data_IF_005884733204
#
_entry.id   IF_005884733204
#
_cell.length_a   1.000
_cell.length_b   1.000
_cell.length_c   1.000
_cell.angle_alpha   90.00
_cell.angle_beta   90.00
_cell.angle_gamma   90.00
#
_symmetry.space_group_name_H-M   'P 1'
#
loop_
_entity.id
_entity.type
_entity.pdbx_description
1 polymer ?
#
# COMPACT_ATOMS: atom_id res chain seq x y z
N UNK A 1 28.81 -16.16 -21.62
CA UNK A 1 27.43 -16.65 -22.60
C UNK A 1 27.20 -18.05 -21.82
N UNK A 2 26.09 -17.74 -21.07
CA UNK A 2 25.03 -18.44 -20.46
C UNK A 2 23.95 -18.78 -20.91
N UNK A 3 23.14 -19.68 -21.39
CA UNK A 3 21.63 -19.99 -22.07
C UNK A 3 20.65 -19.79 -20.95
N UNK A 4 19.61 -18.77 -21.20
CA UNK A 4 18.21 -19.49 -20.50
C UNK A 4 17.63 -20.60 -20.69
N UNK A 5 17.00 -20.98 -19.69
CA UNK A 5 16.18 -22.36 -19.82
C UNK A 5 14.66 -22.03 -21.04
N UNK A 6 14.58 -23.15 -21.20
CA UNK A 6 13.74 -23.07 -22.33
C UNK A 6 11.92 -23.45 -22.03
N UNK A 7 11.57 -22.69 -21.15
CA UNK A 7 10.16 -23.12 -20.69
C UNK A 7 9.11 -21.80 -20.61
N UNK A 8 9.48 -20.74 -21.79
CA UNK A 8 8.45 -19.82 -21.79
C UNK A 8 7.70 -19.98 -22.94
N UNK A 9 7.40 -20.81 -23.56
CA UNK A 9 6.56 -21.26 -24.41
C UNK A 9 5.35 -22.01 -24.13
N UNK A 10 5.08 -21.74 -22.77
CA UNK A 10 3.41 -22.47 -22.57
C UNK A 10 2.64 -21.21 -21.75
N UNK A 11 3.36 -20.20 -21.61
CA UNK A 11 2.47 -19.31 -21.26
C UNK A 11 1.70 -18.38 -22.07
N UNK A 12 1.50 -18.25 -23.54
CA UNK A 12 0.82 -17.68 -24.01
C UNK A 12 -0.48 -18.50 -24.78
N UNK A 13 -0.86 -19.57 -24.41
CA UNK A 13 -1.86 -19.80 -25.05
C UNK A 13 -3.24 -20.00 -24.44
N UNK A 14 -3.39 -19.04 -23.20
CA UNK A 14 -4.49 -18.88 -22.80
C UNK A 14 -5.36 -17.39 -22.44
N UNK A 15 -5.06 -16.68 -23.16
CA UNK A 15 -5.53 -14.99 -23.25
C UNK A 15 -6.12 -15.01 -24.88
N UNK A 16 -7.51 -15.75 -25.16
CA UNK A 16 -8.03 -15.53 -26.31
C UNK A 16 -8.42 -13.55 -25.90
N UNK A 17 -7.42 -12.82 -26.80
CA UNK A 17 -7.81 -11.89 -27.25
C UNK A 17 -7.58 -11.13 -28.42
N UNK A 18 -8.86 -11.57 -28.78
CA UNK A 18 -9.21 -11.34 -30.76
C UNK A 18 -9.52 -9.74 -30.45
N UNK A 19 -8.87 -9.45 -31.12
CA UNK A 19 -9.29 -8.27 -32.00
C UNK A 19 -9.70 -7.16 -31.08
N UNK A 20 -8.32 -5.62 -31.49
CA UNK A 20 -9.14 -4.35 -32.22
C UNK A 20 -7.98 -3.36 -31.61
N UNK A 21 -7.25 -2.93 -32.47
CA UNK A 21 -6.49 -1.97 -32.17
C UNK A 21 -5.49 -1.89 -33.52
N UNK A 22 -6.21 -1.17 -34.54
CA UNK A 22 -5.53 -0.31 -35.78
C UNK A 22 -6.40 0.73 -36.01
N UNK A 23 -5.20 2.01 -36.26
CA UNK A 23 -5.16 2.96 -37.02
C UNK A 23 -5.92 4.19 -36.98
N UNK A 24 -4.63 5.10 -36.15
CA UNK A 24 -4.15 5.98 -37.30
C UNK A 24 -4.89 6.97 -37.51
N UNK A 25 -5.11 8.22 -37.29
CA UNK A 25 -5.33 9.39 -37.73
C UNK A 25 -4.30 9.68 -38.92
N UNK A 26 -5.40 10.03 -40.34
CA UNK A 26 -4.46 11.05 -41.44
C UNK A 26 -5.45 11.85 -41.35
N UNK A 27 -4.73 13.07 -42.17
CA UNK A 27 -5.07 14.05 -42.16
C UNK A 27 -5.69 14.70 -43.27
N UNK A 28 -6.88 15.23 -43.94
CA UNK A 28 -6.84 16.45 -44.98
C UNK A 28 -8.07 16.81 -45.41
N UNK A 29 -8.50 17.69 -45.52
CA UNK A 29 -9.10 18.54 -46.60
C UNK A 29 -10.48 19.08 -46.63
N UNK A 30 -10.56 20.30 -47.27
CA UNK A 30 -11.77 21.30 -47.70
C UNK A 30 -12.89 21.97 -46.66
N UNK A 31 -13.15 22.64 -46.68
CA UNK A 31 -13.35 23.86 -47.96
C UNK A 31 -14.14 25.48 -47.61
N UNK A 32 -14.22 26.50 -47.65
CA UNK A 32 -15.46 27.48 -47.83
C UNK A 32 -15.34 28.42 -46.89
N UNK A 33 -14.82 29.85 -46.98
CA UNK A 33 -16.06 30.97 -47.10
C UNK A 33 -16.96 31.26 -46.51
N UNK A 34 -17.62 32.47 -45.67
CA UNK A 34 -17.24 33.68 -46.34
C UNK A 34 -17.62 34.86 -45.01
N UNK A 35 -16.49 35.98 -45.51
CA UNK A 35 -17.26 37.20 -44.79
C UNK A 35 -18.34 37.84 -43.69
N UNK A 36 -17.41 38.89 -43.31
CA UNK A 36 -18.34 40.09 -43.01
C UNK A 36 -17.33 41.22 -42.07
N UNK A 37 -16.90 42.00 -41.86
CA UNK A 37 -16.13 42.89 -41.22
C UNK A 37 -16.95 43.94 -40.36
N UNK A 38 -15.99 44.60 -39.21
CA UNK A 38 -15.96 46.08 -38.57
C UNK A 38 -17.08 45.78 -37.57
N UNK A 39 -16.72 46.40 -36.34
CA UNK A 39 -16.92 47.86 -35.86
C UNK A 39 -15.73 47.91 -34.34
N UNK A 40 -15.31 48.94 -34.92
CA UNK A 40 -14.28 49.80 -33.66
C UNK A 40 -14.73 50.70 -33.13
N UNK A 41 -15.04 50.53 -31.47
CA UNK A 41 -15.71 52.09 -31.05
C UNK A 41 -15.15 51.87 -29.50
N UNK A 42 -14.53 51.82 -28.30
CA UNK A 42 -14.29 53.18 -28.66
C UNK A 42 -13.54 53.23 -26.87
N UNK A 43 -12.17 54.76 -27.03
CA UNK A 43 -11.52 54.86 -26.16
C UNK A 43 -12.14 56.07 -25.06
N UNK A 44 -11.53 56.62 -24.01
CA UNK A 44 -11.85 57.26 -23.46
C UNK A 44 -12.78 57.48 -22.38
N UNK A 45 -12.93 57.91 -21.33
CA UNK A 45 -11.66 59.19 -20.64
C UNK A 45 -11.60 58.95 -18.85
N UNK A 46 -10.47 58.65 -18.17
CA UNK A 46 -10.19 58.52 -16.62
C UNK A 46 -10.69 59.83 -15.66
N UNK A 47 -10.69 59.01 -14.28
CA UNK A 47 -10.58 59.95 -13.30
C UNK A 47 -10.65 59.15 -12.43
N UNK A 48 -9.48 59.74 -11.39
CA UNK A 48 -8.66 58.82 -10.49
C UNK A 48 -8.99 59.06 -9.01
N UNK A 49 -9.19 57.61 -8.46
CA UNK A 49 -8.71 57.75 -7.48
C UNK A 49 -7.88 56.30 -7.49
N UNK A 50 -6.38 55.79 -7.58
CA UNK A 50 -5.51 54.75 -7.55
C UNK A 50 -6.08 54.74 -6.09
N UNK A 51 -6.49 54.34 -5.21
CA UNK A 51 -6.05 54.28 -3.72
C UNK A 51 -5.26 52.78 -3.59
N UNK A 52 -4.08 53.33 -3.10
CA UNK A 52 -2.43 52.42 -2.77
C UNK A 52 -3.53 51.37 -1.51
N UNK A 53 -3.12 49.94 -2.02
CA UNK A 53 -3.52 49.16 -1.03
C UNK A 53 -3.68 47.98 -2.23
N UNK A 54 -2.93 47.65 -3.26
CA UNK A 54 -3.18 46.55 -3.61
C UNK A 54 -1.77 45.40 -2.53
N UNK A 55 -2.20 45.44 -1.33
CA UNK A 55 -1.26 44.80 -0.63
C UNK A 55 -1.72 43.42 -0.93
N UNK A 56 -0.62 42.96 -2.11
CA UNK A 56 -1.07 41.67 -2.64
C UNK A 56 -1.15 40.52 -1.12
N UNK A 57 -2.87 40.24 -0.66
CA UNK A 57 -3.49 39.11 -0.56
C UNK A 57 -2.88 37.95 -1.13
N UNK A 58 -1.72 37.63 -0.91
CA UNK A 58 -1.86 35.81 -1.03
C UNK A 58 -2.57 35.30 -0.48
N UNK A 59 -4.08 35.37 -0.90
CA UNK A 59 -5.24 34.41 -0.29
C UNK A 59 -4.58 33.40 -0.69
N UNK A 60 -3.71 32.68 -0.23
CA UNK A 60 -3.11 31.31 0.14
C UNK A 60 -3.89 30.69 0.29
N UNK A 61 -4.70 29.55 -0.64
CA UNK A 61 -5.38 28.72 -0.68
C UNK A 61 -5.40 27.74 0.39
N UNK A 62 -6.52 27.34 1.00
CA UNK A 62 -6.46 26.73 1.80
C UNK A 62 -6.07 25.05 1.18
N UNK A 63 -4.29 25.00 1.35
CA UNK A 63 -4.35 24.16 0.90
C UNK A 63 -4.29 23.05 2.50
N UNK A 64 -5.72 22.46 2.31
CA UNK A 64 -5.92 21.69 3.44
C UNK A 64 -5.88 20.00 3.07
N UNK A 65 -4.56 19.34 2.51
CA UNK A 65 -4.56 18.12 2.48
C UNK A 65 -4.95 17.14 3.68
N UNK A 66 -6.09 16.76 3.43
CA UNK A 66 -6.58 15.96 4.83
C UNK A 66 -5.64 14.92 5.23
N UNK A 67 -5.44 14.86 6.12
CA UNK A 67 -5.55 14.18 7.33
C UNK A 67 -3.58 12.98 7.17
N UNK A 68 -2.68 13.63 6.44
CA UNK A 68 -1.22 12.98 6.62
C UNK A 68 -0.05 14.06 6.79
N UNK A 69 -0.68 15.41 7.32
CA UNK A 69 0.46 16.14 8.13
C UNK A 69 0.56 15.13 9.87
N UNK A 70 1.62 14.41 9.87
CA UNK A 70 2.30 14.72 11.36
C UNK A 70 3.31 15.73 11.25
N UNK A 71 2.71 16.63 12.30
CA UNK A 71 3.83 17.76 12.78
C UNK A 71 4.76 17.14 13.47
N UNK A 72 5.00 15.87 13.44
CA UNK A 72 6.45 15.38 14.08
C UNK A 72 7.44 15.24 12.99
N UNK A 73 7.73 15.73 12.36
CA UNK A 73 9.29 15.94 11.35
C UNK A 73 10.83 15.24 12.13
N UNK A 74 10.61 14.55 13.18
CA UNK A 74 12.02 14.17 14.10
C UNK A 74 12.17 13.04 13.56
N UNK A 75 12.23 12.34 11.97
CA UNK A 75 12.97 11.22 11.35
C UNK A 75 14.39 10.95 11.80
N UNK A 76 15.09 11.11 13.21
CA UNK A 76 16.37 10.66 13.42
C UNK A 76 16.09 9.44 13.78
N UNK A 77 16.06 8.24 12.86
CA UNK A 77 15.74 6.99 12.70
C UNK A 77 14.30 6.32 12.03
N UNK A 78 13.84 5.22 11.79
CA UNK A 78 12.56 4.63 11.58
C UNK A 78 11.72 4.87 12.58
N UNK A 79 11.44 5.32 13.21
CA UNK A 79 10.37 5.98 14.61
C UNK A 79 9.65 6.60 14.81
N UNK A 80 8.09 7.02 14.68
CA UNK A 80 7.09 7.54 14.78
C UNK A 80 5.83 7.22 15.07
N UNK A 81 4.60 7.81 15.04
CA UNK A 81 3.31 7.56 14.25
C UNK A 81 3.27 6.76 13.28
N UNK A 82 2.50 5.86 13.21
CA UNK A 82 2.47 4.78 12.25
C UNK A 82 1.08 4.60 12.03
N UNK A 83 0.80 4.87 10.71
CA UNK A 83 -0.69 4.20 10.09
C UNK A 83 -0.54 2.84 9.57
N UNK A 84 -1.30 2.09 9.53
CA UNK A 84 -1.47 0.59 9.25
C UNK A 84 -2.11 0.53 8.11
N UNK A 85 -1.71 -0.20 6.99
CA UNK A 85 -2.33 -0.12 6.02
C UNK A 85 -2.72 -2.07 5.36
N UNK A 86 -2.44 -2.33 5.81
CA UNK A 86 -2.83 -4.55 6.03
C UNK A 86 -1.87 -5.28 7.24
N UNK A 87 -2.29 -6.21 7.08
CA UNK A 87 -1.87 -6.99 8.42
C UNK A 87 0.03 -7.16 8.62
N UNK A 88 0.86 -6.78 7.82
CA UNK A 88 2.57 -6.77 7.24
C UNK A 88 2.78 -5.40 7.22
N UNK A 89 1.74 -4.65 6.59
CA UNK A 89 2.77 -3.35 6.09
C UNK A 89 1.90 -1.93 6.93
N UNK A 90 2.68 -1.09 7.32
CA UNK A 90 2.77 0.33 8.00
C UNK A 90 3.28 1.43 7.37
N UNK A 91 2.68 2.29 7.58
CA UNK A 91 3.24 3.94 7.29
C UNK A 91 3.80 4.54 8.20
N UNK A 92 4.95 4.92 8.50
CA UNK A 92 5.18 5.94 9.63
C UNK A 92 5.21 7.43 9.14
N UNK A 93 4.80 7.99 10.09
CA UNK A 93 4.20 9.18 9.41
C UNK A 93 5.86 10.54 8.81
N UNK A 94 5.76 10.50 8.16
CA UNK A 94 6.57 11.84 7.44
C UNK A 94 7.97 10.64 6.72
N UNK A 95 7.34 9.47 6.23
CA UNK A 95 8.39 8.36 5.82
C UNK A 95 7.43 8.48 4.21
N UNK A 96 8.01 8.47 2.79
CA UNK A 96 7.05 9.01 1.91
C UNK A 96 7.01 7.26 1.47
N UNK A 97 7.92 6.07 1.85
CA UNK A 97 7.97 4.68 1.56
C UNK A 97 6.82 4.47 2.92
N UNK A 98 6.29 2.96 2.58
CA UNK A 98 6.00 1.95 3.74
C UNK A 98 6.83 1.07 4.13
N UNK A 99 6.28 0.96 5.24
CA UNK A 99 7.63 -0.25 5.97
C UNK A 99 6.84 -1.85 6.25
N UNK A 100 7.33 -2.48 5.72
CA UNK A 100 6.78 -3.79 5.43
C UNK A 100 7.69 -4.83 6.66
N UNK A 101 6.73 -5.43 7.51
CA UNK A 101 7.39 -6.08 8.87
C UNK A 101 8.32 -7.14 8.44
N UNK A 102 9.49 -7.55 8.53
CA UNK A 102 10.04 -8.57 8.27
C UNK A 102 9.73 -9.50 8.77
N UNK A 103 10.37 -10.58 7.66
CA UNK A 103 9.90 -11.85 8.01
C UNK A 103 8.58 -12.63 7.96
N UNK A 104 7.92 -11.83 8.29
CA UNK A 104 6.56 -12.39 7.90
C UNK A 104 5.57 -12.62 6.87
N UNK A 105 4.18 -12.83 6.96
CA UNK A 105 3.80 -12.94 5.77
C UNK A 105 1.56 -12.81 6.59
N UNK A 106 1.01 -11.72 6.33
CA UNK A 106 -0.06 -11.55 6.78
C UNK A 106 -1.39 -11.41 5.42
N UNK A 107 -2.07 -12.43 5.86
CA UNK A 107 -3.54 -12.36 4.98
C UNK A 107 -3.51 -11.08 3.98
N UNK A 108 -3.84 -10.67 2.81
CA UNK A 108 -4.27 -9.62 2.13
C UNK A 108 -5.31 -9.33 2.86
N UNK A 109 -5.81 -7.71 2.61
CA UNK A 109 -6.74 -7.50 3.22
C UNK A 109 -8.53 -7.51 3.13
N UNK A 110 -8.70 -7.99 1.84
CA UNK A 110 -9.41 -8.64 1.09
C UNK A 110 -9.66 -10.46 1.20
N UNK A 111 -8.89 -11.15 1.32
CA UNK A 111 -8.38 -12.33 1.42
C UNK A 111 -9.32 -13.40 2.74
N UNK A 112 -10.31 -14.27 1.98
CA UNK A 112 -11.30 -15.11 2.97
C UNK A 112 -10.45 -16.29 3.65
N UNK A 113 -10.66 -16.53 4.67
CA UNK A 113 -10.19 -17.42 5.45
C UNK A 113 -11.75 -18.58 5.66
N UNK A 114 -11.37 -19.50 6.52
CA UNK A 114 -12.32 -20.22 6.83
C UNK A 114 -12.36 -20.23 8.83
N UNK A 115 -13.02 -19.89 9.21
CA UNK A 115 -13.14 -19.76 10.72
C UNK A 115 -13.17 -21.60 11.42
N UNK A 116 -13.19 -22.12 12.59
CA UNK A 116 -13.22 -23.16 13.30
C UNK A 116 -14.52 -23.94 12.88
N UNK A 117 -15.59 -22.86 12.81
CA UNK A 117 -17.14 -23.80 12.12
C UNK A 117 -17.23 -23.43 10.69
N UNK A 118 -16.32 -23.67 9.91
CA UNK A 118 -16.18 -23.90 8.44
C UNK A 118 -16.84 -22.68 7.57
N UNK A 119 -16.86 -21.70 8.66
CA UNK A 119 -17.98 -20.16 8.16
C UNK A 119 -16.28 -19.29 7.64
N UNK A 120 -16.91 -18.58 6.11
CA UNK A 120 -15.60 -18.27 5.50
C UNK A 120 -15.94 -16.48 6.19
N UNK A 121 -14.84 -16.08 6.22
CA UNK A 121 -14.50 -14.82 6.99
C UNK A 121 -13.36 -13.96 6.39
N UNK A 122 -13.44 -12.61 6.44
CA UNK A 122 -12.13 -11.52 5.86
C UNK A 122 -11.05 -11.63 6.98
N UNK A 123 -10.06 -12.96 6.55
CA UNK A 123 -8.94 -13.09 7.76
C UNK A 123 -8.37 -11.79 7.99
N UNK A 124 -7.67 -11.01 6.72
CA UNK A 124 -6.89 -10.31 6.15
C UNK A 124 -7.37 -8.57 6.97
N UNK A 125 -8.66 -8.49 7.07
CA UNK A 125 -9.15 -7.59 8.32
C UNK A 125 -9.00 -7.93 9.73
N UNK A 126 -9.04 -9.19 9.94
CA UNK A 126 -8.60 -9.47 10.98
C UNK A 126 -7.34 -8.91 11.61
N UNK A 127 -6.36 -9.29 11.18
CA UNK A 127 -4.83 -9.33 10.70
C UNK A 127 -4.61 -7.82 10.71
N UNK A 128 -5.36 -7.34 10.03
CA UNK A 128 -5.41 -5.42 9.96
C UNK A 128 -5.49 -4.78 11.61
N UNK A 129 -6.30 -4.88 12.13
CA UNK A 129 -7.25 -4.79 12.83
C UNK A 129 -6.05 -5.23 14.06
N UNK A 130 -5.40 -6.48 14.00
CA UNK A 130 -4.95 -6.58 15.04
C UNK A 130 -3.25 -5.83 15.29
N UNK A 131 -3.17 -5.73 14.04
CA UNK A 131 -1.83 -4.96 13.95
C UNK A 131 -2.01 -3.40 14.08
N UNK A 132 -3.16 -2.54 13.62
CA UNK A 132 -3.50 -1.72 14.82
C UNK A 132 -3.94 -1.27 15.99
N UNK A 133 -4.16 -2.40 16.58
CA UNK A 133 -4.16 -2.74 18.02
C UNK A 133 -2.91 -2.32 18.96
N UNK A 134 -2.21 -3.72 18.24
CA UNK A 134 -0.63 -3.20 18.72
C UNK A 134 -0.09 -2.09 18.96
N UNK A 135 -0.18 -0.93 17.41
CA UNK A 135 0.19 -0.05 17.55
C UNK A 135 -0.33 0.63 18.23
N UNK A 136 -1.93 1.02 18.59
CA UNK A 136 -2.26 1.91 18.95
C UNK A 136 -2.09 1.85 20.64
N UNK A 137 -1.69 0.87 21.22
CA UNK A 137 -1.78 0.67 22.64
C UNK A 137 -0.56 1.50 23.19
N UNK A 138 0.56 2.31 21.98
CA UNK A 138 1.57 3.38 22.40
C UNK A 138 1.64 4.31 21.74
N UNK A 139 1.09 4.10 20.70
CA UNK A 139 0.83 5.35 19.33
C UNK A 139 1.68 5.57 18.74
N UNK A 140 3.52 4.91 19.02
CA UNK A 140 4.69 5.03 18.10
C UNK A 140 5.05 3.65 17.65
N UNK A 141 5.81 3.75 17.24
CA UNK A 141 6.70 2.59 16.57
C UNK A 141 8.26 3.00 16.38
N UNK A 142 9.03 1.86 16.43
CA UNK A 142 10.45 2.06 16.50
C UNK A 142 10.67 1.02 15.52
N UNK A 143 11.16 1.15 14.35
CA UNK A 143 11.49 -0.17 13.01
C UNK A 143 13.36 -0.16 13.13
N UNK A 144 13.91 -1.53 13.03
CA UNK A 144 15.26 -1.60 12.48
C UNK A 144 14.95 -2.00 11.29
N UNK A 145 15.38 -1.60 10.14
CA UNK A 145 16.12 -1.44 9.00
C UNK A 145 16.22 -2.94 9.01
N UNK A 146 15.67 -3.72 7.83
CA UNK A 146 16.60 -5.27 7.61
C UNK A 146 16.97 -5.27 5.92
N UNK A 147 16.07 -4.75 5.09
CA UNK A 147 16.26 -4.67 4.04
C UNK A 147 15.35 -3.52 3.08
N UNK A 148 15.38 -3.84 1.79
CA UNK A 148 14.45 -2.84 0.64
C UNK A 148 14.11 -3.72 -0.34
N UNK A 149 13.00 -3.68 -0.30
CA UNK A 149 12.00 -4.96 -1.21
C UNK A 149 12.41 -4.32 -2.48
N UNK A 150 11.78 -5.39 -3.53
CA UNK A 150 11.59 -4.78 -4.79
C UNK A 150 10.84 -3.39 -5.47
N UNK A 151 9.87 -3.38 -4.63
CA UNK A 151 8.95 -2.35 -4.88
C UNK A 151 9.40 -1.09 -3.99
N UNK A 152 10.60 -1.08 -3.43
CA UNK A 152 11.17 -0.20 -2.51
C UNK A 152 10.46 0.37 -1.11
N UNK A 153 10.06 -0.40 -0.56
CA UNK A 153 9.59 -0.55 0.60
C UNK A 153 10.50 -1.18 1.76
N UNK A 154 10.51 -0.07 2.65
CA UNK A 154 11.27 -0.88 3.79
C UNK A 154 11.11 -2.22 4.51
N UNK A 155 11.63 -3.02 4.74
CA UNK A 155 11.92 -4.64 5.63
C UNK A 155 12.75 -4.14 6.84
N UNK A 156 11.74 -4.06 7.34
CA UNK A 156 11.77 -4.18 9.62
C UNK A 156 11.69 -4.92 10.15
N UNK A 157 12.31 -4.97 11.30
CA UNK A 157 11.69 -5.32 12.75
C UNK A 157 11.08 -4.35 13.40
N UNK A 158 9.96 -3.96 13.61
CA UNK A 158 9.16 -2.74 14.48
C UNK A 158 8.43 -3.43 15.72
N UNK A 159 8.97 -2.28 16.59
CA UNK A 159 8.55 -2.68 18.28
C UNK A 159 7.65 -1.30 18.17
N UNK A 160 6.66 -2.05 19.37
CA UNK A 160 5.29 -1.17 19.79
C UNK A 160 5.86 -0.91 21.62
N UNK A 161 6.20 -0.17 22.06
CA UNK A 161 6.67 0.43 23.52
C UNK A 161 7.13 -1.47 24.09
N UNK A 162 8.06 -1.36 23.21
CA UNK A 162 9.11 -2.64 23.46
C UNK A 162 8.64 -3.92 22.88
N UNK A 163 7.63 -3.65 22.88
CA UNK A 163 6.70 -5.33 22.18
C UNK A 163 7.60 -5.48 20.82
N UNK A 164 7.91 -6.50 19.99
CA UNK A 164 8.20 -6.83 18.95
C UNK A 164 7.34 -7.68 17.96
N UNK A 165 6.33 -6.40 16.94
CA UNK A 165 5.43 -6.24 16.62
C UNK A 165 5.10 -7.55 15.62
N UNK A 166 6.51 -7.69 15.00
CA UNK A 166 6.52 -9.03 14.19
C UNK A 166 6.14 -10.09 14.79
N UNK A 167 6.98 -10.70 15.54
CA UNK A 167 6.74 -11.83 16.47
C UNK A 167 5.20 -11.49 17.01
N UNK A 168 4.60 -11.14 17.66
CA UNK A 168 3.05 -10.56 18.18
C UNK A 168 2.32 -11.48 17.36
N UNK A 169 2.11 -10.76 15.95
CA UNK A 169 1.60 -11.05 14.60
C UNK A 169 1.24 -12.94 14.70
N UNK A 170 2.54 -13.36 14.56
CA UNK A 170 2.68 -14.76 14.25
C UNK A 170 2.06 -15.77 15.42
N UNK A 171 2.75 -14.87 16.78
CA UNK A 171 2.03 -15.58 17.69
C UNK A 171 0.47 -15.21 18.34
N UNK A 172 0.33 -14.64 17.60
CA UNK A 172 -1.33 -14.69 17.90
C UNK A 172 -2.19 -15.52 17.09
N UNK A 173 -1.64 -15.69 15.61
CA UNK A 173 -1.87 -16.29 14.40
C UNK A 173 -2.71 -15.66 13.37
N UNK A 174 -1.71 -14.14 13.45
CA UNK A 174 -2.59 -13.24 12.03
C UNK A 174 -1.83 -12.67 11.22
N UNK A 175 -0.44 -13.40 11.12
CA UNK A 175 0.70 -13.46 10.22
C UNK A 175 1.32 -14.96 10.33
N UNK A 176 1.80 -15.35 9.32
CA UNK A 176 2.46 -16.97 9.10
C UNK A 176 4.31 -16.46 8.82
N UNK A 177 4.52 -17.36 9.54
CA UNK A 177 6.36 -17.03 9.53
C UNK A 177 6.90 -16.97 8.21
N UNK A 178 7.49 -15.99 7.46
CA UNK A 178 7.93 -16.34 6.06
C UNK A 178 9.37 -16.79 6.12
N UNK A 179 9.77 -18.31 6.29
CA UNK A 179 11.15 -19.26 6.23
C UNK A 179 11.98 -18.42 5.58
N UNK A 180 11.64 -18.13 4.28
CA UNK A 180 12.39 -17.82 2.77
C UNK A 180 13.34 -16.51 3.24
N UNK A 181 12.99 -15.82 4.30
CA UNK A 181 13.04 -14.52 4.77
C UNK A 181 13.84 -14.51 6.50
N UNK A 182 13.14 -14.91 6.99
CA UNK A 182 13.43 -14.96 8.49
C UNK A 182 14.54 -15.74 8.58
N UNK A 183 15.00 -16.96 8.15
CA UNK A 183 15.88 -17.85 8.64
C UNK A 183 15.26 -18.26 10.05
N UNK A 184 13.86 -18.88 10.47
CA UNK A 184 13.29 -19.27 11.39
C UNK A 184 13.41 -18.74 12.43
N UNK A 185 13.61 -17.02 12.51
CA UNK A 185 13.28 -16.30 13.30
C UNK A 185 12.11 -15.94 14.28
N UNK A 186 10.67 -16.82 13.49
CA UNK A 186 9.30 -16.80 13.78
C UNK A 186 8.78 -17.92 14.26
N UNK A 187 9.71 -18.90 14.52
CA UNK A 187 9.08 -20.35 14.16
C UNK A 187 8.12 -20.87 15.43
N UNK A 188 8.93 -20.29 16.57
CA UNK A 188 8.16 -20.63 18.02
C UNK A 188 6.86 -20.17 18.44
N UNK A 189 6.99 -18.78 17.33
CA UNK A 189 6.02 -17.76 17.81
C UNK A 189 4.98 -19.14 16.78
N UNK A 190 5.22 -19.17 15.68
CA UNK A 190 4.41 -19.97 14.50
C UNK A 190 4.04 -21.52 15.84
N UNK A 191 4.98 -22.32 15.98
CA UNK A 191 4.57 -23.05 16.52
C UNK A 191 3.19 -22.90 17.85
N UNK A 192 3.50 -22.12 19.05
CA UNK A 192 2.61 -21.55 19.59
C UNK A 192 1.14 -21.41 19.18
N UNK A 193 1.49 -20.53 18.28
CA UNK A 193 -0.14 -20.01 17.66
C UNK A 193 -1.10 -21.38 16.67
N UNK A 194 0.11 -22.35 16.49
CA UNK A 194 -0.50 -23.42 16.05
C UNK A 194 -1.08 -24.77 17.01
N UNK A 195 -0.25 -24.52 18.13
CA UNK A 195 -0.55 -25.82 19.15
C UNK A 195 -1.81 -25.17 19.92
N UNK A 196 -2.16 -23.53 20.22
CA UNK A 196 -3.33 -23.09 20.46
C UNK A 196 -4.51 -22.59 19.77
N UNK A 197 -4.33 -23.28 18.45
CA UNK A 197 -5.56 -22.69 17.09
C UNK A 197 -5.35 -20.86 17.24
N UNK A 198 -4.48 -20.38 17.72
CA UNK A 198 -5.32 -18.93 17.59
C UNK A 198 -5.37 -18.23 16.20
N UNK A 199 -5.93 -17.04 15.45
CA UNK A 199 -6.17 -16.55 14.51
C UNK A 199 -6.45 -17.95 13.31
N UNK A 200 -5.77 -17.36 12.30
CA UNK A 200 -5.75 -18.23 10.96
C UNK A 200 -5.36 -19.77 11.46
N UNK A 201 -5.12 -19.99 12.15
CA UNK A 201 -5.01 -21.58 12.63
C UNK A 201 -6.19 -22.12 13.89
N UNK A 202 -7.04 -21.56 14.12
CA UNK A 202 -8.28 -21.81 14.37
C UNK A 202 -9.52 -22.75 13.48
N UNK A 203 -8.65 -22.16 12.16
CA UNK A 203 -9.23 -23.17 11.05
C UNK A 203 -9.03 -22.91 9.88
N UNK A 204 -9.46 -22.99 8.74
CA UNK A 204 -8.44 -23.00 7.56
C UNK A 204 -7.99 -22.15 6.80
N UNK A 205 -7.14 -21.91 6.13
CA UNK A 205 -6.72 -20.29 5.36
C UNK A 205 -5.60 -21.01 4.06
N UNK A 206 -5.32 -20.28 3.08
CA UNK A 206 -4.64 -20.25 2.00
C UNK A 206 -3.39 -19.53 2.44
N UNK A 207 -2.43 -19.77 2.71
CA UNK A 207 -0.78 -18.68 2.69
C UNK A 207 -1.02 -17.64 1.85
N UNK A 208 -0.45 -16.46 2.35
CA UNK A 208 -0.90 -15.23 1.71
C UNK A 208 0.22 -14.92 0.47
N UNK A 209 1.46 -16.16 0.46
CA UNK A 209 1.87 -16.16 -0.44
C UNK A 209 1.56 -17.05 -2.12
N UNK A 210 0.66 -17.89 -1.21
CA UNK A 210 -0.08 -18.77 -2.42
C UNK A 210 -1.52 -18.05 -3.01
N UNK A 211 -2.09 -17.47 -1.88
CA UNK A 211 -2.86 -16.28 -2.30
C UNK A 211 -3.04 -14.96 -3.57
N UNK A 212 -2.04 -14.59 -3.28
CA UNK A 212 -1.07 -14.01 -4.26
C UNK A 212 -0.93 -14.43 -5.34
N UNK A 213 -0.72 -15.58 -5.88
CA UNK A 213 -0.17 -16.93 -6.88
C UNK A 213 -1.34 -17.34 -7.23
N UNK A 214 -2.57 -18.00 -6.78
CA UNK A 214 -4.14 -18.35 -7.02
C UNK A 214 -3.61 -19.65 -6.97
N UNK A 215 -2.50 -19.76 -6.18
CA UNK A 215 -2.42 -21.17 -5.87
C UNK A 215 -3.85 -21.68 -4.54
N UNK A 216 -3.74 -23.32 -4.25
CA UNK A 216 -4.69 -23.53 -3.19
C UNK A 216 -4.54 -24.49 -2.57
N UNK A 217 -3.07 -24.30 -1.94
CA UNK A 217 -2.75 -24.83 -0.96
C UNK A 217 -2.96 -24.34 0.38
N UNK A 218 -3.42 -24.99 1.14
CA UNK A 218 -4.57 -25.02 2.28
C UNK A 218 -4.20 -25.59 3.88
N UNK A 219 -3.81 -24.52 4.34
CA UNK A 219 -3.55 -24.93 5.45
C UNK A 219 -4.45 -25.15 6.84
N UNK A 220 -4.62 -26.22 7.80
CA UNK A 220 -5.57 -26.66 8.50
C UNK A 220 -4.87 -26.71 10.31
#
# INVERSE_FOLDING_TARGET
MAKLPSEWKVYQRKRGLNGLASRVWAAGRASGRSVLPFAVVGVLIGVGAVSFIDLISAKSPPFSPSLWFCEDRTHLGLVGKAAVIDGDTIRLCGLDTSVRLYGIDAPESGQPCRNAAGRSYRCGSEATATLSDLIGRTGRVSCERKDVDRYGRIVAVCRAGGLDINAEMVRQGWAVEYRRYSDGRYRDEEAAARDERRGLWAGSFVAPWDHRRGEVNVYR
#
